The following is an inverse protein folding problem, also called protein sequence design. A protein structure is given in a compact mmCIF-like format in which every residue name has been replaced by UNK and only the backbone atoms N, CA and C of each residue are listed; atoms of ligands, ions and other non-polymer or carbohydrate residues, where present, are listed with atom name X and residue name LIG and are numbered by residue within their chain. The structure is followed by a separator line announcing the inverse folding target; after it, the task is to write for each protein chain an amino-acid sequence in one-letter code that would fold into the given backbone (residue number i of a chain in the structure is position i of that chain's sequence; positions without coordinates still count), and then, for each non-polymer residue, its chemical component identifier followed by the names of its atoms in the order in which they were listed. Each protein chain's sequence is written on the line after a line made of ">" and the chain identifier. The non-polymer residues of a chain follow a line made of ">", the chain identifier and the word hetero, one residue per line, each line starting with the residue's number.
data_IF_388474712791
#
_entry.id   IF_388474712791
#
_cell.length_a   1.000
_cell.length_b   1.000
_cell.length_c   1.000
_cell.angle_alpha   90.00
_cell.angle_beta   90.00
_cell.angle_gamma   90.00
#
_symmetry.space_group_name_H-M   'P 1'
#
loop_
_entity.id
_entity.type
_entity.pdbx_description
1 polymer ?
#
# COMPACT_ATOMS: atom_id res chain seq x y z
N UNK A 1 -10.89 -17.75 -11.40
CA UNK A 1 -10.16 -17.49 -10.27
C UNK A 1 -10.40 -15.56 -9.84
N UNK A 2 -11.67 -15.20 -9.13
CA UNK A 2 -12.46 -14.14 -9.67
C UNK A 2 -12.25 -13.49 -8.37
N UNK A 3 -11.38 -12.73 -7.85
CA UNK A 3 -11.54 -11.63 -7.02
C UNK A 3 -11.60 -10.04 -7.41
N UNK A 4 -12.06 -9.98 -8.57
CA UNK A 4 -12.47 -8.25 -8.79
C UNK A 4 -13.50 -8.43 -8.19
N UNK A 5 -13.38 -7.86 -6.89
CA UNK A 5 -14.46 -7.17 -6.53
C UNK A 5 -13.87 -5.78 -6.57
N UNK A 6 -14.83 -4.98 -7.44
CA UNK A 6 -14.14 -3.54 -7.49
C UNK A 6 -14.18 -2.90 -6.04
N UNK A 7 -14.41 -3.07 -5.02
CA UNK A 7 -14.69 -2.64 -3.92
C UNK A 7 -13.13 -2.76 -3.27
N UNK A 8 -12.30 -3.81 -3.76
CA UNK A 8 -11.00 -3.95 -2.87
C UNK A 8 -9.93 -3.23 -3.65
N UNK A 9 -9.83 -2.57 -4.70
CA UNK A 9 -9.43 -1.70 -5.41
C UNK A 9 -9.11 -0.56 -4.77
N UNK A 10 -10.84 -0.27 -4.62
CA UNK A 10 -11.35 1.19 -4.17
C UNK A 10 -10.70 1.25 -3.06
N UNK A 11 -10.76 0.39 -1.82
CA UNK A 11 -10.23 0.17 -0.40
C UNK A 11 -8.81 0.32 -0.44
N UNK A 12 -7.82 -0.42 -1.54
CA UNK A 12 -6.95 -0.22 -1.40
C UNK A 12 -6.45 1.10 -1.54
N UNK A 13 -6.45 1.48 -3.04
CA UNK A 13 -6.09 3.27 -3.59
C UNK A 13 -6.24 4.28 -2.54
N UNK A 14 -7.35 3.74 -1.71
CA UNK A 14 -8.39 5.08 -0.13
C UNK A 14 -6.94 4.72 0.85
N UNK A 15 -6.49 3.46 1.37
CA UNK A 15 -5.46 3.39 2.32
C UNK A 15 -4.20 3.78 1.93
N UNK A 16 -3.80 3.77 0.59
CA UNK A 16 -2.46 4.87 0.22
C UNK A 16 -2.83 6.18 0.43
N UNK A 17 -3.73 6.66 -0.27
CA UNK A 17 -3.85 8.42 -0.03
C UNK A 17 -3.75 8.59 1.03
N UNK A 18 -4.64 7.58 2.31
CA UNK A 18 -4.47 7.74 3.71
C UNK A 18 -3.22 7.79 4.31
N UNK A 19 -2.51 7.23 3.80
CA UNK A 19 -1.45 7.02 4.64
C UNK A 19 -0.60 8.21 3.59
N UNK A 20 -0.30 8.08 2.58
CA UNK A 20 0.89 9.28 2.04
C UNK A 20 0.16 10.98 2.98
N UNK A 21 -1.16 10.71 2.92
CA UNK A 21 -1.84 11.95 3.61
C UNK A 21 -1.39 12.12 4.84
N UNK A 22 -1.26 11.29 6.17
CA UNK A 22 -0.97 11.53 7.34
C UNK A 22 0.86 11.64 7.38
N UNK A 23 1.33 10.60 6.39
CA UNK A 23 3.30 10.91 6.40
C UNK A 23 3.63 11.62 5.66
N UNK A 24 3.08 12.57 4.64
CA UNK A 24 3.70 13.14 3.48
C UNK A 24 4.81 12.01 2.50
N UNK A 25 4.93 11.00 2.89
CA UNK A 25 5.27 9.62 2.03
C UNK A 25 4.71 9.89 0.89
N UNK A 26 5.51 9.53 -0.44
CA UNK A 26 5.57 9.35 -1.73
C UNK A 26 5.65 7.63 -1.90
N UNK A 27 4.73 6.87 -2.01
CA UNK A 27 5.24 5.69 -2.20
C UNK A 27 5.50 5.04 -3.49
N UNK A 28 4.98 5.73 -4.61
CA UNK A 28 5.23 5.32 -5.99
C UNK A 28 6.77 5.98 -5.83
N UNK A 29 7.31 6.94 -5.33
CA UNK A 29 8.79 7.45 -5.58
C UNK A 29 10.00 6.27 -4.87
N UNK A 30 9.05 5.93 -3.47
CA UNK A 30 10.21 5.27 -2.85
C UNK A 30 9.95 3.74 -3.47
N UNK A 31 8.80 3.38 -4.35
CA UNK A 31 9.12 1.54 -5.11
C UNK A 31 9.86 1.97 -5.69
N UNK A 32 9.97 3.17 -6.51
CA UNK A 32 10.91 3.41 -8.64
C UNK A 32 12.41 3.81 -7.55
N UNK A 33 12.57 3.70 -5.87
CA UNK A 33 13.88 4.17 -5.36
C UNK A 33 14.15 2.47 -5.03
N UNK A 34 13.61 1.37 -4.59
CA UNK A 34 13.63 -0.07 -4.53
C UNK A 34 13.85 -0.65 -5.80
N UNK A 35 13.20 -0.63 -6.57
CA UNK A 35 13.38 -1.22 -8.19
C UNK A 35 14.55 -0.51 -8.42
N UNK A 36 15.04 0.25 -8.70
CA UNK A 36 16.28 1.11 -9.07
C UNK A 36 17.39 -0.10 -8.38
N UNK A 37 17.02 0.20 -6.93
CA UNK A 37 18.27 -0.52 -5.83
C UNK A 37 18.34 -2.35 -6.35
N UNK A 38 17.13 -2.84 -6.69
CA UNK A 38 17.28 -4.04 -6.57
C UNK A 38 17.67 -4.23 -7.84
N UNK A 39 17.49 -3.70 -9.35
CA UNK A 39 17.97 -3.92 -10.46
C UNK A 39 19.57 -3.65 -10.42
N UNK A 40 20.34 -2.44 -9.48
CA UNK A 40 21.56 -2.61 -9.24
C UNK A 40 22.30 -3.46 -8.64
N UNK A 41 21.56 -3.97 -7.58
CA UNK A 41 22.29 -5.47 -6.77
C UNK A 41 22.39 -6.60 -7.75
N UNK A 42 21.93 -6.69 -9.05
CA UNK A 42 21.48 -7.43 -10.12
C UNK A 42 20.54 -8.40 -9.45
N UNK A 43 19.41 -8.06 -9.28
CA UNK A 43 18.07 -8.66 -9.08
C UNK A 43 17.41 -8.58 -10.76
N UNK A 44 16.42 -10.07 -10.70
CA UNK A 44 16.28 -10.22 -11.74
C UNK A 44 14.73 -9.12 -12.62
N UNK A 45 14.37 -8.82 -13.45
CA UNK A 45 13.07 -7.89 -14.06
C UNK A 45 12.21 -8.47 -13.44
N UNK A 46 12.28 -9.63 -13.63
CA UNK A 46 10.74 -10.30 -13.16
C UNK A 46 10.40 -10.20 -11.83
N UNK A 47 11.69 -10.70 -10.60
CA UNK A 47 11.21 -10.29 -9.32
C UNK A 47 11.50 -9.11 -9.33
N UNK A 48 11.79 -7.87 -9.68
CA UNK A 48 12.12 -6.41 -9.30
C UNK A 48 10.51 -5.83 -10.51
N UNK A 49 10.02 -6.61 -10.83
CA UNK A 49 8.21 -6.11 -11.53
C UNK A 49 7.09 -6.86 -10.18
N UNK A 50 7.37 -7.31 -9.66
CA UNK A 50 6.67 -8.22 -8.63
C UNK A 50 6.63 -7.24 -7.29
N UNK A 51 7.59 -6.12 -7.36
CA UNK A 51 7.41 -5.31 -5.75
C UNK A 51 6.71 -4.40 -6.47
N UNK A 52 5.69 -4.05 -4.93
CA UNK A 52 4.70 -3.38 -4.60
C UNK A 52 5.01 -2.13 -3.58
N UNK A 53 3.41 -1.26 -3.75
CA UNK A 53 3.42 -0.71 -2.68
C UNK A 53 3.81 -1.28 -1.12
N UNK A 54 3.53 -2.22 -1.29
CA UNK A 54 3.13 -3.23 0.30
C UNK A 54 4.64 -3.27 1.01
N UNK A 55 5.22 -3.64 -0.38
CA UNK A 55 6.85 -4.00 0.44
C UNK A 55 7.34 -2.39 0.58
N UNK A 56 7.10 -1.61 0.18
CA UNK A 56 7.85 -0.11 0.92
C UNK A 56 7.24 -0.03 2.29
N UNK A 57 6.09 -0.58 2.21
CA UNK A 57 5.30 -0.22 3.49
C UNK A 57 6.10 -1.01 4.79
N UNK A 58 6.22 -2.24 4.56
CA UNK A 58 6.42 -3.08 5.44
C UNK A 58 8.13 -3.45 5.52
N UNK A 59 8.76 -2.54 4.70
CA UNK A 59 10.03 -2.42 4.83
C UNK A 59 10.43 -1.13 5.95
N UNK A 60 9.46 -0.43 5.85
CA UNK A 60 9.66 0.77 6.83
C UNK A 60 8.20 0.59 8.25
N UNK A 61 9.33 0.59 9.68
CA UNK A 61 8.37 0.09 10.55
C UNK A 61 7.41 1.20 11.00
N UNK A 62 7.75 2.78 10.91
CA UNK A 62 6.51 3.73 10.85
C UNK A 62 5.75 3.65 9.79
N UNK A 63 6.05 3.39 8.67
CA UNK A 63 4.86 3.50 7.33
C UNK A 63 4.07 2.21 8.05
N UNK A 64 4.55 1.02 8.28
CA UNK A 64 3.63 -0.03 8.50
C UNK A 64 2.79 0.55 9.70
N UNK A 65 2.94 0.84 10.89
CA UNK A 65 2.12 1.27 11.94
C UNK A 65 1.03 2.02 11.42
N UNK A 66 1.77 3.03 11.06
CA UNK A 66 0.62 3.89 10.19
C UNK A 66 -0.70 3.57 9.38
N UNK A 67 0.07 2.22 8.31
CA UNK A 67 -0.88 1.76 7.32
C UNK A 67 -2.04 0.66 8.38
N UNK A 68 -1.50 0.38 8.98
CA UNK A 68 -2.45 -0.26 10.09
C UNK A 68 -3.72 0.37 11.05
N UNK A 69 -3.09 1.50 11.49
CA UNK A 69 -4.31 2.31 12.01
C UNK A 69 -5.19 2.96 10.71
N UNK A 70 -4.46 2.96 9.53
CA UNK A 70 -5.35 3.82 8.63
C UNK A 70 -6.62 2.57 8.21
N UNK A 71 -6.02 0.95 8.01
CA UNK A 71 -6.86 -0.07 7.65
C UNK A 71 -7.88 -0.27 8.60
N UNK A 72 -7.70 -0.37 9.97
CA UNK A 72 -8.49 -0.72 11.31
C UNK A 72 -9.57 0.60 10.82
N UNK A 73 -9.24 2.26 11.06
CA UNK A 73 -10.08 3.28 10.98
C UNK A 73 -11.32 2.81 9.46
N UNK A 74 -10.55 2.46 8.33
CA UNK A 74 -11.07 1.67 7.48
C UNK A 74 -12.75 1.14 7.54
N UNK A 75 -12.16 -0.05 8.47
CA UNK A 75 -12.86 -0.76 8.58
C UNK A 75 -13.57 -0.72 9.97
N UNK A 76 -13.48 0.15 11.10
CA UNK A 76 -14.41 0.68 11.65
C UNK A 76 -15.40 1.53 11.12
N UNK A 77 -15.14 2.21 10.11
CA UNK A 77 -16.32 3.34 9.45
C UNK A 77 -17.59 1.94 8.69
N UNK A 78 -16.84 1.32 7.87
CA UNK A 78 -17.64 0.34 7.41
C UNK A 78 -18.81 -0.31 8.04
N UNK A 79 -18.37 -0.34 9.78
CA UNK A 79 -19.18 -1.28 10.19
C UNK A 79 -20.46 -0.01 11.01
N UNK A 80 -20.03 1.36 10.73
CA UNK A 80 -20.86 1.99 11.29
C UNK A 80 -21.81 2.48 10.46
N UNK A 81 -22.35 2.30 8.57
CA UNK A 81 -23.33 2.52 8.27
C UNK A 81 -24.14 1.20 8.07
N UNK A 82 -25.19 1.29 8.65
CA UNK A 82 -26.75 0.65 8.22
C UNK A 82 -27.18 1.75 7.20
N UNK A 83 -27.44 0.95 6.37
CA UNK A 83 -28.05 1.41 4.92
C UNK A 83 -29.44 1.52 5.24
N UNK A 84 -29.81 2.57 5.54
CA UNK A 84 -31.46 3.29 6.47
C UNK A 84 -31.74 3.35 4.66
#
# INVERSE_FOLDING_TARGET
>A
MDNDNPDYEIILKESYRRLEERTKCRLSKRLENKRNLFLEEGVSREEVNKLSKMDVIFDDAILTEIYLTVVEEMNMKSKVEPVI
#
